data_IF_325976961642
#
_entry.id   IF_325976961642
#
_cell.length_a   1.000
_cell.length_b   1.000
_cell.length_c   1.000
_cell.angle_alpha   90.00
_cell.angle_beta   90.00
_cell.angle_gamma   90.00
#
_symmetry.space_group_name_H-M   'P 1'
#
loop_
_entity.id
_entity.type
_entity.pdbx_description
1 polymer ?
#
# COMPACT_ATOMS: atom_id res chain seq x y z
N UNK A 1 -1.50 -0.95 21.67
CA UNK A 1 -2.09 -2.53 21.20
C UNK A 1 -3.76 -2.01 20.94
N UNK A 2 -3.92 -1.98 19.45
CA UNK A 2 -5.29 -2.00 18.93
C UNK A 2 -5.02 -3.24 18.41
N UNK A 3 -5.91 -4.45 18.60
CA UNK A 3 -6.07 -6.06 18.56
C UNK A 3 -6.81 -5.69 17.16
N UNK A 4 -6.62 -5.98 15.78
CA UNK A 4 -7.36 -5.91 14.79
C UNK A 4 -8.73 -6.55 14.82
N UNK A 5 -9.60 -6.48 14.58
CA UNK A 5 -11.29 -7.31 14.61
C UNK A 5 -10.51 -8.63 13.48
N UNK A 6 -10.43 -8.31 12.15
CA UNK A 6 -9.89 -8.94 11.11
C UNK A 6 -8.52 -8.79 10.84
N UNK A 7 -7.95 -9.85 9.89
CA UNK A 7 -6.50 -9.96 9.61
C UNK A 7 -7.15 -8.93 8.27
N UNK A 8 -5.65 -8.29 8.49
CA UNK A 8 -5.24 -7.07 7.59
C UNK A 8 -4.93 -6.91 6.48
N UNK A 9 -5.42 -6.61 5.03
CA UNK A 9 -5.00 -7.11 3.70
C UNK A 9 -3.45 -7.08 3.38
N UNK A 10 -2.78 -8.24 3.04
CA UNK A 10 -1.71 -8.01 2.53
C UNK A 10 -1.03 -8.45 1.77
N UNK A 11 -0.93 -8.45 0.48
CA UNK A 11 -0.68 -8.92 -1.15
C UNK A 11 0.55 -9.44 -1.32
N UNK A 12 0.99 -10.16 -1.58
CA UNK A 12 2.44 -10.53 -2.00
C UNK A 12 2.29 -9.71 -3.84
N UNK A 13 3.51 -9.05 -4.16
CA UNK A 13 3.29 -8.66 -5.27
C UNK A 13 4.93 -8.85 -6.34
N UNK A 14 5.13 -8.17 -7.14
CA UNK A 14 6.57 -8.52 -8.15
C UNK A 14 7.63 -8.31 -7.14
N UNK A 15 7.65 -6.84 -6.27
CA UNK A 15 9.08 -6.49 -5.67
C UNK A 15 9.17 -6.56 -4.58
N UNK A 16 8.10 -5.74 -3.71
CA UNK A 16 7.75 -5.41 -2.41
C UNK A 16 6.07 -6.10 -1.67
N UNK A 17 6.03 -6.67 -0.51
CA UNK A 17 4.54 -6.79 -0.04
C UNK A 17 3.66 -5.56 -0.24
N UNK A 18 2.46 -5.40 -0.12
CA UNK A 18 1.71 -4.50 -0.18
C UNK A 18 0.41 -4.43 1.05
N UNK A 19 0.97 -4.01 2.61
CA UNK A 19 -0.04 -4.38 3.66
C UNK A 19 -0.42 -2.77 3.95
N UNK A 20 -1.73 -3.62 4.62
CA UNK A 20 -2.14 -2.22 5.61
C UNK A 20 -1.68 -2.92 7.25
N UNK A 21 -0.69 -1.79 7.31
CA UNK A 21 0.07 -1.82 8.29
C UNK A 21 -0.91 -0.95 9.71
N UNK A 22 -1.67 -0.37 9.23
CA UNK A 22 -2.70 0.33 10.23
C UNK A 22 -3.97 0.97 9.68
N UNK A 23 -4.73 1.01 10.64
CA UNK A 23 -6.59 1.85 9.83
C UNK A 23 -6.21 2.69 9.54
N UNK A 24 -5.54 3.49 8.90
CA UNK A 24 -5.15 4.52 8.03
C UNK A 24 -3.80 4.83 7.02
N UNK A 25 -2.92 3.59 7.15
CA UNK A 25 -1.73 3.57 6.80
C UNK A 25 -1.15 2.06 5.60
N UNK A 26 -0.77 1.93 4.89
CA UNK A 26 -0.01 1.20 3.61
C UNK A 26 1.26 1.13 3.75
N UNK A 27 1.53 -0.05 4.14
CA UNK A 27 3.29 -0.21 3.63
C UNK A 27 3.57 -0.89 2.44
N UNK A 28 4.48 -0.49 1.81
CA UNK A 28 4.89 -1.15 0.75
C UNK A 28 6.97 -1.59 1.09
N UNK A 29 7.07 -2.21 1.09
CA UNK A 29 8.83 -2.67 1.77
C UNK A 29 9.12 -1.55 3.21
N UNK A 30 10.01 -1.45 3.39
CA UNK A 30 10.26 -0.06 4.33
C UNK A 30 9.27 0.87 4.48
N UNK A 31 8.66 1.43 3.33
CA UNK A 31 7.66 2.12 3.33
C UNK A 31 6.44 2.13 4.16
N UNK A 32 5.87 3.66 5.05
CA UNK A 32 4.81 3.03 5.39
C UNK A 32 4.50 5.10 5.46
N UNK A 33 2.81 5.38 4.36
CA UNK A 33 2.45 6.37 4.63
C UNK A 33 0.85 5.90 4.37
N UNK A 34 0.08 6.69 4.58
CA UNK A 34 -1.68 7.55 4.11
C UNK A 34 -1.91 7.09 2.78
N UNK A 35 -3.05 6.52 2.28
CA UNK A 35 -3.27 6.64 0.99
C UNK A 35 -2.78 8.04 -0.11
N UNK A 36 -2.71 8.71 0.31
CA UNK A 36 -2.79 10.17 0.15
C UNK A 36 -1.56 10.38 -0.47
N UNK A 37 -0.97 9.98 0.72
CA UNK A 37 0.74 10.51 0.67
C UNK A 37 1.40 9.53 -0.39
N UNK A 38 0.86 8.12 -0.30
CA UNK A 38 1.58 7.38 -1.67
C UNK A 38 1.26 7.69 -3.06
N UNK A 39 -0.17 8.78 -3.23
CA UNK A 39 -0.10 9.29 -4.44
C UNK A 39 0.44 10.51 -4.51
N UNK A 40 1.47 11.18 -3.79
CA UNK A 40 2.21 12.06 -3.93
C UNK A 40 3.40 11.85 -4.60
N UNK A 41 4.17 10.69 -3.31
CA UNK A 41 5.68 9.71 -3.22
C UNK A 41 5.93 8.98 -4.10
N UNK A 42 4.88 7.86 -4.44
CA UNK A 42 5.13 6.70 -5.10
C UNK A 42 5.84 6.52 -5.92
N UNK A 43 5.59 7.40 -7.11
CA UNK A 43 6.39 7.70 -7.91
C UNK A 43 7.83 8.02 -8.11
N UNK A 44 8.24 8.67 -6.63
CA UNK A 44 9.51 8.91 -6.28
C UNK A 44 10.61 7.90 -5.96
N UNK A 45 9.33 7.13 -4.97
CA UNK A 45 9.46 5.87 -4.37
C UNK A 45 10.05 4.53 -5.13
N UNK A 46 9.40 4.67 -6.38
CA UNK A 46 9.35 3.40 -7.67
C UNK A 46 10.64 3.86 -8.45
N UNK A 47 11.04 5.12 -8.76
CA UNK A 47 12.09 5.80 -9.01
C UNK A 47 13.42 5.16 -8.77
N UNK A 48 13.41 5.73 -7.13
CA UNK A 48 14.29 5.16 -6.76
C UNK A 48 14.66 3.68 -6.14
N UNK A 49 13.70 2.98 -6.06
CA UNK A 49 14.18 1.24 -6.59
C UNK A 49 13.67 0.44 -7.87
N UNK A 50 14.29 1.47 -9.25
CA UNK A 50 14.05 0.86 -10.26
C UNK A 50 12.99 0.00 -10.62
N UNK A 51 11.75 0.36 -10.53
CA UNK A 51 11.05 0.21 -10.89
C UNK A 51 10.42 0.49 -12.01
N UNK A 52 10.01 -0.81 -13.06
CA UNK A 52 9.28 -1.02 -14.33
C UNK A 52 8.27 0.01 -14.19
N UNK A 53 7.76 0.73 -15.33
CA UNK A 53 6.61 0.95 -15.80
C UNK A 53 5.48 -0.15 -15.36
N UNK A 54 5.73 -1.23 -15.83
CA UNK A 54 4.60 -2.44 -15.29
C UNK A 54 3.97 -2.41 -13.82
N UNK A 55 5.64 -2.62 -12.77
CA UNK A 55 5.24 -2.64 -11.82
C UNK A 55 4.62 -1.54 -10.78
N UNK A 56 5.08 -0.10 -11.76
CA UNK A 56 4.36 0.69 -11.25
C UNK A 56 3.03 0.73 -11.08
N UNK A 57 2.22 0.24 -12.44
CA UNK A 57 0.80 0.52 -12.60
C UNK A 57 0.45 -0.51 -11.86
N UNK A 58 1.26 -2.21 -11.41
CA UNK A 58 0.46 -2.95 -10.58
C UNK A 58 0.68 -2.56 -9.50
N UNK A 59 1.00 -1.71 -8.43
CA UNK A 59 1.27 -1.25 -7.11
C UNK A 59 0.35 -0.07 -7.15
N UNK A 60 0.13 0.60 -8.26
CA UNK A 60 -1.46 1.76 -8.41
C UNK A 60 -2.28 0.91 -7.86
N UNK A 61 -2.74 -0.76 -8.82
CA UNK A 61 -3.83 -1.14 -8.76
C UNK A 61 -3.90 -1.68 -7.63
N UNK A 62 -3.08 -2.26 -6.82
CA UNK A 62 -2.91 -2.68 -5.26
C UNK A 62 -3.47 -1.40 -4.25
N UNK A 63 -2.51 -0.48 -4.69
CA UNK A 63 -3.31 0.97 -3.42
C UNK A 63 -4.51 1.09 -3.62
N UNK A 64 -5.07 1.05 -4.96
CA UNK A 64 -6.56 1.33 -4.88
C UNK A 64 -7.02 0.25 -4.12
N UNK A 65 -7.00 -1.11 -4.01
CA UNK A 65 -7.28 -2.00 -3.44
C UNK A 65 -7.51 -2.02 -1.89
N UNK A 66 -6.50 -1.59 -1.78
CA UNK A 66 -5.57 -0.99 0.00
C UNK A 66 -6.99 0.25 -0.07
N UNK A 67 -7.41 1.43 -0.48
CA UNK A 67 -8.05 2.25 -0.28
C UNK A 67 -9.27 1.81 -0.11
N UNK A 68 -10.12 0.96 -1.20
CA UNK A 68 -11.37 0.21 -1.27
C UNK A 68 -11.39 -0.79 0.17
N UNK A 69 -10.23 -1.22 0.50
CA UNK A 69 -10.72 -2.20 2.01
C UNK A 69 -10.66 -1.36 3.32
N UNK A 70 -9.49 -0.06 3.36
CA UNK A 70 -9.74 0.82 4.54
C UNK A 70 -11.28 1.47 4.98
N UNK A 71 -11.58 1.61 3.42
CA UNK A 71 -12.94 2.69 3.35
C UNK A 71 -14.15 1.34 3.85
N UNK A 72 -14.35 0.08 3.37
CA UNK A 72 -14.81 -1.19 3.93
C UNK A 72 -15.17 -1.49 6.09
N UNK A 73 -13.28 -1.63 6.13
CA UNK A 73 -13.03 -1.68 7.06
C UNK A 73 -12.86 -0.97 8.54
N UNK A 74 -12.68 0.07 7.88
CA UNK A 74 -11.84 0.91 9.34
C UNK A 74 -12.39 2.10 9.19
N UNK A 75 -13.67 2.53 8.49
CA UNK A 75 -14.22 3.95 7.98
C UNK A 75 -15.37 3.76 9.22
#
# INVERSE_FOLDING_TARGET
GDAWLITPLCIHTTKFSVCISSKTKISIGCETYTPKEWDKIGERIAKNNDFTKTEIEEYKLYIDLCKRWLKLYCS
#
